data_IF_538469004692
#
_entry.id   IF_538469004692
#
_cell.length_a   1.000
_cell.length_b   1.000
_cell.length_c   1.000
_cell.angle_alpha   90.00
_cell.angle_beta   90.00
_cell.angle_gamma   90.00
#
_symmetry.space_group_name_H-M   'P 1'
#
loop_
_entity.id
_entity.type
_entity.pdbx_description
1 polymer ?
#
# COMPACT_ATOMS: atom_id res chain seq x y z
N UNK A 1 1.64 7.27 -21.79
CA UNK A 1 3.13 7.43 -21.74
C UNK A 1 3.20 8.70 -21.15
N UNK A 2 3.24 9.62 -20.30
CA UNK A 2 3.56 10.82 -19.64
C UNK A 2 4.18 10.24 -18.64
N UNK A 3 3.05 9.12 -17.73
CA UNK A 3 3.60 9.62 -16.47
C UNK A 3 4.73 8.17 -15.70
N UNK A 4 5.53 7.70 -17.78
CA UNK A 4 6.13 6.66 -17.41
C UNK A 4 7.66 7.78 -17.09
N UNK A 5 7.75 9.14 -17.53
CA UNK A 5 8.79 9.63 -18.25
C UNK A 5 9.20 10.74 -16.81
N UNK A 6 7.96 10.83 -15.55
CA UNK A 6 8.27 11.70 -14.55
C UNK A 6 9.53 11.45 -13.86
N UNK A 7 9.74 10.18 -13.57
CA UNK A 7 11.13 9.98 -12.52
C UNK A 7 12.21 9.26 -13.67
N UNK A 8 12.30 9.42 -14.89
CA UNK A 8 13.36 9.33 -15.50
C UNK A 8 14.41 10.38 -15.67
N UNK A 9 14.33 11.73 -14.83
CA UNK A 9 15.50 12.65 -14.68
C UNK A 9 16.12 12.28 -13.21
N UNK A 10 15.74 11.58 -13.01
CA UNK A 10 16.17 11.12 -11.31
C UNK A 10 16.53 9.25 -11.07
N UNK A 11 16.34 8.80 -12.09
CA UNK A 11 16.67 7.69 -12.93
C UNK A 11 18.08 7.18 -12.08
N UNK A 12 19.09 8.32 -12.70
CA UNK A 12 20.73 7.71 -11.83
C UNK A 12 20.83 8.49 -10.54
N UNK A 13 20.32 9.49 -9.99
CA UNK A 13 20.16 9.83 -8.25
C UNK A 13 19.14 8.22 -7.23
N UNK A 14 18.67 7.97 -7.90
CA UNK A 14 17.51 6.90 -7.55
C UNK A 14 18.40 5.71 -7.34
N UNK A 15 19.34 5.40 -8.73
CA UNK A 15 19.94 4.08 -8.49
C UNK A 15 21.24 4.18 -8.00
N UNK A 16 21.74 5.34 -7.95
CA UNK A 16 23.37 5.56 -7.21
C UNK A 16 23.10 5.40 -5.83
N UNK A 17 21.84 6.27 -5.01
CA UNK A 17 21.77 6.70 -3.72
C UNK A 17 21.20 5.92 -2.89
N UNK A 18 19.82 5.38 -3.34
CA UNK A 18 18.79 4.88 -3.15
C UNK A 18 19.09 3.16 -3.16
N UNK A 19 18.65 2.45 -2.35
CA UNK A 19 17.97 1.15 -2.05
C UNK A 19 16.49 0.99 -1.94
N UNK A 20 15.60 0.45 -3.20
CA UNK A 20 14.06 0.97 -2.71
C UNK A 20 13.38 -0.09 -2.69
N UNK A 21 12.75 -0.12 -1.86
CA UNK A 21 11.68 -1.85 -1.58
C UNK A 21 10.56 -1.02 -0.90
N UNK A 22 9.95 -2.52 -2.22
CA UNK A 22 8.14 -2.01 -1.51
C UNK A 22 7.89 -2.91 -0.60
N UNK A 23 7.04 -2.61 0.33
CA UNK A 23 6.58 -3.09 1.46
C UNK A 23 5.29 -4.29 1.34
N UNK A 24 5.09 -4.49 0.23
CA UNK A 24 3.35 -4.56 0.03
C UNK A 24 3.61 -6.10 -0.71
N UNK A 25 3.04 -7.49 -0.42
CA UNK A 25 2.87 -8.30 -0.96
C UNK A 25 1.96 -8.89 -1.96
N UNK A 26 1.54 -7.21 -2.27
CA UNK A 26 0.07 -7.53 -3.54
C UNK A 26 0.87 -7.69 -5.10
N UNK A 27 0.80 -8.44 -5.95
CA UNK A 27 1.08 -8.93 -7.32
C UNK A 27 1.11 -7.21 -7.97
N UNK A 28 -0.35 -6.59 -7.91
CA UNK A 28 -0.82 -5.32 -8.23
C UNK A 28 0.11 -4.29 -8.14
N UNK A 29 0.40 -3.83 -6.97
CA UNK A 29 1.28 -2.80 -6.85
C UNK A 29 2.85 -2.92 -7.05
N UNK A 30 3.15 -3.92 -7.17
CA UNK A 30 4.71 -4.43 -7.81
C UNK A 30 4.28 -3.95 -9.37
N UNK A 31 3.36 -4.46 -9.90
CA UNK A 31 2.97 -4.26 -11.64
C UNK A 31 3.16 -2.48 -11.58
N UNK A 32 2.31 -2.17 -10.97
CA UNK A 32 2.09 -0.51 -11.01
C UNK A 32 3.25 0.45 -10.44
N UNK A 33 3.94 -0.23 -9.55
CA UNK A 33 5.24 0.26 -9.29
C UNK A 33 6.58 0.40 -9.96
N UNK A 34 6.48 -0.97 -10.68
CA UNK A 34 7.43 -1.29 -11.72
C UNK A 34 7.07 -0.45 -13.11
N UNK A 35 5.77 -0.12 -13.81
CA UNK A 35 5.99 0.83 -14.72
C UNK A 35 5.78 2.32 -14.47
N UNK A 36 5.89 2.84 -13.18
CA UNK A 36 6.33 4.24 -13.10
C UNK A 36 8.02 4.55 -12.78
N UNK A 37 8.72 3.47 -11.93
CA UNK A 37 9.70 3.51 -11.39
C UNK A 37 11.07 3.27 -12.43
N UNK A 38 11.95 4.16 -13.00
CA UNK A 38 13.19 3.79 -13.62
C UNK A 38 13.90 2.90 -13.06
N UNK A 39 14.18 2.53 -12.04
CA UNK A 39 14.87 1.52 -11.09
C UNK A 39 14.61 0.00 -10.84
N UNK A 40 15.37 -0.78 -10.87
CA UNK A 40 15.37 -1.42 -9.80
C UNK A 40 14.84 -1.67 -8.52
N UNK A 41 13.92 -2.51 -7.96
CA UNK A 41 13.37 -2.34 -6.20
C UNK A 41 13.19 -3.81 -5.85
N UNK A 42 13.63 -4.08 -4.79
CA UNK A 42 13.14 -5.53 -3.71
C UNK A 42 11.47 -5.17 -3.26
N UNK A 43 10.89 -6.48 -3.13
CA UNK A 43 9.87 -6.75 -2.67
C UNK A 43 9.60 -7.40 -1.19
N UNK A 44 9.79 -6.80 -0.02
CA UNK A 44 9.80 -7.20 1.09
C UNK A 44 8.19 -6.90 1.63
N UNK A 45 7.09 -8.18 1.78
CA UNK A 45 6.04 -7.78 2.68
C UNK A 45 6.46 -7.62 4.02
N UNK A 46 5.57 -6.27 4.72
CA UNK A 46 5.45 -6.55 6.18
C UNK A 46 4.43 -7.55 6.70
N UNK A 47 4.81 -8.05 7.85
CA UNK A 47 4.42 -8.77 8.72
C UNK A 47 3.81 -8.48 10.11
N UNK A 48 3.73 -6.75 10.29
CA UNK A 48 3.02 -6.13 11.21
C UNK A 48 1.94 -6.15 11.29
N UNK A 49 1.23 -6.47 12.44
CA UNK A 49 -0.32 -6.74 12.81
C UNK A 49 -0.83 -5.40 12.59
N UNK A 50 -2.36 -5.45 11.97
CA UNK A 50 -2.69 -4.69 12.50
C UNK A 50 -3.65 -4.03 13.57
N UNK A 51 -3.00 -3.20 14.44
CA UNK A 51 -3.18 -3.41 15.48
C UNK A 51 -4.28 -1.25 16.00
N UNK A 52 -4.33 -1.18 14.89
CA UNK A 52 -5.54 0.24 14.58
C UNK A 52 -6.65 0.02 15.10
N UNK A 53 -7.26 0.25 15.96
CA UNK A 53 -8.67 0.59 16.08
C UNK A 53 -9.58 0.88 14.96
N UNK A 54 -10.13 0.35 14.28
CA UNK A 54 -10.74 1.06 12.88
C UNK A 54 -12.16 1.52 13.54
N UNK A 55 -12.60 1.33 15.02
CA UNK A 55 -13.69 2.34 15.42
C UNK A 55 -12.81 3.91 15.56
N UNK A 56 -11.92 3.97 15.73
CA UNK A 56 -11.24 5.78 15.51
C UNK A 56 -11.22 6.14 14.68
N UNK A 57 -11.30 5.58 13.49
CA UNK A 57 -11.09 6.25 11.98
C UNK A 57 -12.50 5.94 11.14
N UNK A 58 -13.89 5.98 12.09
CA UNK A 58 -15.13 5.72 11.03
C UNK A 58 -15.25 7.12 10.33
N UNK A 59 -14.67 8.26 10.93
CA UNK A 59 -14.80 9.65 9.97
C UNK A 59 -13.64 10.08 8.79
N UNK A 60 -12.83 8.96 9.40
CA UNK A 60 -11.01 9.61 8.58
C UNK A 60 -11.09 8.27 7.86
N UNK A 61 -11.36 7.78 7.14
CA UNK A 61 -10.64 6.44 6.49
C UNK A 61 -9.77 6.54 5.92
N UNK A 62 -9.23 8.03 5.34
CA UNK A 62 -7.68 7.93 4.49
C UNK A 62 -6.74 7.97 5.63
N UNK A 63 -6.73 8.56 6.88
CA UNK A 63 -5.93 8.18 7.64
C UNK A 63 -5.57 7.26 8.64
N UNK A 64 -6.54 6.29 8.80
CA UNK A 64 -6.04 4.64 8.70
C UNK A 64 -5.83 4.30 7.90
N UNK A 65 -5.99 4.14 6.88
CA UNK A 65 -5.39 4.04 5.85
C UNK A 65 -3.64 4.04 5.36
N UNK A 66 -3.24 5.45 5.58
CA UNK A 66 -1.78 6.34 5.55
C UNK A 66 -1.46 5.82 7.25
N UNK A 67 -1.81 5.67 8.11
CA UNK A 67 -1.34 5.02 9.00
C UNK A 67 -0.97 3.27 9.47
N UNK A 68 -1.44 2.82 8.53
CA UNK A 68 -1.11 1.18 8.47
C UNK A 68 -0.20 1.19 7.67
N UNK A 69 -0.38 1.96 6.22
CA UNK A 69 0.83 1.58 5.42
C UNK A 69 2.00 2.41 5.93
N UNK A 70 1.68 3.16 6.92
CA UNK A 70 3.12 3.60 7.71
C UNK A 70 3.47 2.72 8.32
N UNK A 71 2.99 2.04 9.29
CA UNK A 71 2.94 1.15 10.13
C UNK A 71 3.86 -0.34 9.26
N UNK A 72 2.95 -0.63 8.79
CA UNK A 72 3.87 -1.89 7.85
C UNK A 72 4.93 -0.90 7.45
N UNK A 73 5.03 -0.22 6.57
CA UNK A 73 6.19 -0.15 6.15
C UNK A 73 7.92 0.48 6.96
N UNK A 74 7.29 1.26 8.26
CA UNK A 74 8.42 1.19 9.48
C UNK A 74 8.90 -0.07 9.96
N UNK A 75 7.96 -1.38 10.20
CA UNK A 75 8.11 -2.65 10.40
C UNK A 75 9.44 -2.72 9.70
N UNK A 76 9.54 -2.70 8.04
CA UNK A 76 10.27 -3.40 7.31
C UNK A 76 11.40 -2.69 7.11
N UNK A 77 11.29 -1.21 7.63
CA UNK A 77 12.56 -0.40 7.56
C UNK A 77 13.27 -0.69 8.61
N UNK A 78 13.06 -1.13 10.33
CA UNK A 78 13.00 -1.32 11.22
C UNK A 78 14.44 -2.81 11.01
N UNK A 79 13.62 -3.85 9.66
CA UNK A 79 14.25 -4.65 9.85
C UNK A 79 15.45 -5.22 8.89
N UNK A 80 15.54 -3.49 8.26
CA UNK A 80 17.18 -3.59 7.37
C UNK A 80 17.86 -2.82 7.47
N UNK A 81 19.16 -2.59 7.36
CA UNK A 81 20.32 -2.30 7.33
C UNK A 81 20.75 -0.99 6.04
N UNK A 82 21.14 -0.35 6.13
CA UNK A 82 21.90 0.63 5.40
C UNK A 82 23.36 0.32 4.76
N UNK A 83 23.44 -0.40 3.28
CA UNK A 83 24.79 -0.80 3.01
C UNK A 83 25.37 0.25 1.62
N UNK A 84 25.73 1.61 2.59
CA UNK A 84 26.19 2.08 1.72
C UNK A 84 25.27 3.14 0.87
N UNK A 85 23.96 2.56 0.64
CA UNK A 85 22.91 3.55 0.33
C UNK A 85 21.95 3.73 1.56
N UNK A 86 20.96 4.96 1.08
CA UNK A 86 19.75 5.29 1.69
C UNK A 86 18.82 4.41 1.44
N UNK A 87 18.23 3.42 2.59
CA UNK A 87 16.77 2.90 2.42
C UNK A 87 15.73 3.51 1.59
N UNK A 88 14.58 3.76 1.03
CA UNK A 88 13.61 3.92 0.56
C UNK A 88 12.86 3.53 0.90
N UNK A 89 11.59 3.06 1.60
CA UNK A 89 10.64 1.79 1.65
C UNK A 89 9.60 2.85 1.20
N UNK A 90 8.79 1.96 0.29
CA UNK A 90 7.37 2.57 -0.52
C UNK A 90 6.53 1.54 0.26
N UNK A 91 5.71 2.37 1.35
CA UNK A 91 4.37 1.45 1.72
C UNK A 91 3.05 1.84 0.88
N UNK A 92 2.14 1.18 1.24
CA UNK A 92 0.88 1.42 0.63
C UNK A 92 -0.31 0.33 1.77
N UNK A 93 -1.38 1.34 1.72
CA UNK A 93 -2.81 0.39 2.26
C UNK A 93 -3.94 0.83 1.26
N UNK A 94 -4.68 0.24 1.14
CA UNK A 94 -6.23 0.34 0.27
C UNK A 94 -7.38 -0.39 1.39
N UNK A 95 -8.32 0.86 1.68
CA UNK A 95 -9.53 0.50 2.73
C UNK A 95 -10.68 0.62 1.46
N UNK A 96 -11.67 0.14 1.92
CA UNK A 96 -13.21 0.63 0.77
C UNK A 96 -14.16 0.77 2.29
N UNK A 97 -14.70 1.70 2.00
CA UNK A 97 -15.15 2.56 3.43
C UNK A 97 -17.09 2.30 2.51
N UNK A 98 -17.92 1.73 3.13
CA UNK A 98 -19.25 2.16 2.94
C UNK A 98 -20.26 2.70 4.17
N UNK A 99 -20.89 3.39 4.24
CA UNK A 99 -22.10 3.39 5.44
C UNK A 99 -21.47 3.73 6.80
N UNK A 100 -20.04 3.99 6.59
CA UNK A 100 -19.27 3.93 7.79
C UNK A 100 -19.06 2.72 8.29
N UNK A 101 -18.84 1.82 7.37
CA UNK A 101 -18.04 0.65 8.25
C UNK A 101 -16.88 0.27 6.98
N UNK A 102 -15.90 0.36 7.71
CA UNK A 102 -14.66 -0.17 7.12
C UNK A 102 -14.32 -1.97 5.90
N UNK A 103 -13.90 -2.03 5.02
CA UNK A 103 -14.33 -3.30 4.19
C UNK A 103 -13.12 -3.70 4.04
N UNK A 104 -12.06 -4.37 4.28
CA UNK A 104 -10.67 -4.63 3.57
C UNK A 104 -11.20 -6.21 3.07
N UNK A 105 -9.94 -6.50 2.65
CA UNK A 105 -9.85 -8.16 1.78
C UNK A 105 -9.43 -8.87 2.42
N UNK A 106 -9.43 -8.96 3.74
CA UNK A 106 -9.00 -10.00 4.63
C UNK A 106 -10.57 -10.23 5.46
N UNK A 107 -11.15 -9.17 5.73
CA UNK A 107 -12.34 -9.12 5.94
C UNK A 107 -13.93 -9.54 4.94
N UNK A 108 -13.65 -9.10 3.71
CA UNK A 108 -14.36 -9.67 2.54
C UNK A 108 -14.73 -11.02 2.53
N UNK A 109 -13.67 -12.07 3.00
CA UNK A 109 -13.93 -13.93 3.78
C UNK A 109 -14.99 -14.23 4.18
N UNK A 110 -15.19 -13.23 4.99
CA UNK A 110 -16.53 -13.30 6.35
C UNK A 110 -17.99 -12.39 5.78
N UNK A 111 -17.97 -12.06 5.10
CA UNK A 111 -19.41 -11.53 4.47
C UNK A 111 -20.03 -12.73 3.63
N UNK A 112 -21.34 -12.50 4.08
CA UNK A 112 -22.41 -13.73 3.76
C UNK A 112 -22.25 -13.41 2.44
N UNK A 113 -22.66 -14.20 1.45
CA UNK A 113 -22.62 -13.51 -0.08
C UNK A 113 -23.64 -12.31 -0.86
N UNK A 114 -24.92 -12.26 0.13
CA UNK A 114 -25.97 -11.27 -0.06
C UNK A 114 -25.26 -9.84 0.05
N UNK A 115 -24.47 -9.41 1.39
CA UNK A 115 -24.01 -8.50 1.43
C UNK A 115 -22.97 -7.75 -0.34
N UNK A 116 -22.47 -8.39 -0.21
CA UNK A 116 -21.56 -8.20 -1.54
C UNK A 116 -22.27 -7.33 -2.95
N UNK A 117 -22.89 -8.27 -3.02
CA UNK A 117 -24.14 -8.16 -4.47
C UNK A 117 -24.91 -6.99 -3.56
N UNK A 118 -25.96 -6.70 -2.71
CA UNK A 118 -26.49 -5.59 -2.44
C UNK A 118 -25.16 -4.37 -2.59
N UNK A 119 -24.00 -4.52 -2.66
CA UNK A 119 -23.17 -3.23 -2.98
C UNK A 119 -23.12 -2.42 -4.02
N UNK A 120 -23.21 -3.30 -5.29
CA UNK A 120 -23.21 -3.18 -6.92
C UNK A 120 -24.62 -3.33 -7.16
N UNK A 121 -25.61 -3.41 -6.37
CA UNK A 121 -26.99 -3.60 -6.51
C UNK A 121 -27.25 -2.07 -6.23
N UNK A 122 -26.78 -1.33 -5.33
CA UNK A 122 -27.83 0.04 -4.74
C UNK A 122 -27.25 1.18 -5.33
N UNK A 123 -26.35 1.01 -6.53
CA UNK A 123 -26.11 2.19 -7.53
C UNK A 123 -26.80 1.74 -9.00
N UNK A 124 -26.89 0.66 -9.32
CA UNK A 124 -27.93 0.67 -10.82
C UNK A 124 -29.44 0.78 -10.61
N UNK A 125 -29.64 1.59 -9.52
CA UNK A 125 -31.35 2.09 -9.87
C UNK A 125 -30.98 3.96 -10.05
#
# INVERSE_FOLDING_TARGET
KAFIKMLQPFADVLRRDYEIVLSSASPRRKEILSLGLPVPFRVIPSDAEENLSKKDYLDRPMAYAMETAELKSRAVMEGLQEDGKSLLVIGSDTVIFFEGISLESRGARKMPQRKGYSMLETHLR
#
